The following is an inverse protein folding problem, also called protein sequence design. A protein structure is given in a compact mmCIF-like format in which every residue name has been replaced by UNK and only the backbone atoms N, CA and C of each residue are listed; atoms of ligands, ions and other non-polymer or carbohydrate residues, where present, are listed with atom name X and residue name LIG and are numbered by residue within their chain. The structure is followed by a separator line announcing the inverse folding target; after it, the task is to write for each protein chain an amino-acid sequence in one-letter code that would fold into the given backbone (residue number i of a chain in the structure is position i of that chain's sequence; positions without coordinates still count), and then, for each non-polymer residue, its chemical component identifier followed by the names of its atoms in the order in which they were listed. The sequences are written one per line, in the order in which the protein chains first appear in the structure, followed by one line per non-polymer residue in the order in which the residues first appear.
data_IF_122858499386
#
_entry.id   IF_122858499386
#
_cell.length_a   1.000
_cell.length_b   1.000
_cell.length_c   1.000
_cell.angle_alpha   90.00
_cell.angle_beta   90.00
_cell.angle_gamma   90.00
#
_symmetry.space_group_name_H-M   'P 1'
#
loop_
_entity.id
_entity.type
_entity.pdbx_description
1 polymer ?
#
# COMPACT_ATOMS: atom_id res chain seq x y z
N UNK A 1 -31.22 -44.04 16.86
CA UNK A 1 -30.56 -43.88 17.36
C UNK A 1 -29.18 -43.14 16.62
N UNK A 2 -29.27 -42.12 16.38
CA UNK A 2 -28.50 -40.44 17.16
C UNK A 2 -29.31 -39.60 16.37
N UNK A 3 -30.55 -39.73 15.64
CA UNK A 3 -31.29 -38.51 15.68
C UNK A 3 -31.68 -37.08 15.88
N UNK A 4 -31.81 -37.74 17.44
CA UNK A 4 -32.32 -36.53 18.60
C UNK A 4 -30.98 -35.74 19.03
N UNK A 5 -29.93 -35.74 18.49
CA UNK A 5 -28.67 -35.23 18.50
C UNK A 5 -29.22 -33.84 18.51
N UNK A 6 -29.82 -33.36 16.98
CA UNK A 6 -29.47 -32.15 16.27
C UNK A 6 -30.88 -31.50 17.08
N UNK A 7 -32.15 -32.35 17.70
CA UNK A 7 -33.41 -31.40 17.47
C UNK A 7 -32.87 -30.72 19.01
N UNK A 8 -32.01 -30.89 19.94
CA UNK A 8 -31.48 -29.73 20.90
C UNK A 8 -30.73 -28.70 20.27
N UNK A 9 -30.55 -27.96 18.80
CA UNK A 9 -30.52 -27.01 18.18
C UNK A 9 -31.12 -26.33 18.55
N UNK A 10 -32.13 -25.95 19.25
CA UNK A 10 -33.48 -24.98 19.24
C UNK A 10 -34.24 -24.26 19.97
N UNK A 11 -33.24 -25.00 21.40
CA UNK A 11 -34.33 -24.15 22.52
C UNK A 11 -33.26 -23.64 23.50
N UNK A 12 -31.85 -23.17 23.14
CA UNK A 12 -30.74 -22.47 23.71
C UNK A 12 -30.88 -21.19 22.84
N UNK A 13 -31.03 -20.98 21.50
CA UNK A 13 -31.35 -19.51 21.13
C UNK A 13 -32.65 -19.05 21.57
N UNK A 14 -33.55 -19.31 22.72
CA UNK A 14 -34.61 -18.69 22.95
C UNK A 14 -34.97 -18.21 24.67
N UNK A 15 -33.54 -18.46 25.34
CA UNK A 15 -33.50 -17.98 26.92
C UNK A 15 -32.57 -16.90 27.13
N UNK A 16 -31.62 -15.77 26.08
CA UNK A 16 -31.32 -15.09 26.45
C UNK A 16 -31.87 -13.76 26.52
N UNK A 17 -32.91 -13.74 26.56
CA UNK A 17 -33.59 -12.09 25.73
C UNK A 17 -34.58 -11.30 26.77
N UNK A 18 -33.90 -11.64 28.28
CA UNK A 18 -34.16 -10.69 29.31
C UNK A 18 -32.93 -10.35 30.38
N UNK A 19 -32.17 -9.81 29.26
CA UNK A 19 -31.02 -8.38 30.31
C UNK A 19 -31.62 -7.20 30.36
N UNK A 20 -32.18 -6.34 30.67
CA UNK A 20 -32.59 -4.87 30.32
C UNK A 20 -31.30 -4.20 30.21
N UNK A 21 -30.96 -3.63 28.75
CA UNK A 21 -29.98 -2.91 28.56
C UNK A 21 -30.44 -1.53 29.33
N UNK A 22 -29.52 -1.87 30.53
CA UNK A 22 -29.58 -0.32 31.15
C UNK A 22 -29.24 0.55 30.38
N UNK A 23 -29.69 1.42 29.61
CA UNK A 23 -29.37 2.61 29.01
C UNK A 23 -28.86 3.74 29.63
N UNK A 24 -28.08 3.72 30.69
CA UNK A 24 -27.27 4.20 31.25
C UNK A 24 -25.85 4.40 31.36
N UNK A 25 -24.93 3.95 30.55
CA UNK A 25 -23.66 4.53 30.41
C UNK A 25 -23.91 6.40 30.22
N UNK A 26 -23.43 7.17 30.73
CA UNK A 26 -23.43 8.26 31.08
C UNK A 26 -22.06 8.39 29.99
N UNK A 27 -22.79 9.74 29.12
CA UNK A 27 -21.82 10.02 28.27
C UNK A 27 -19.89 10.22 28.69
N UNK A 28 -19.90 10.26 29.85
CA UNK A 28 -18.32 9.96 30.27
C UNK A 28 -17.74 9.04 29.42
N UNK A 29 -18.37 7.82 29.19
CA UNK A 29 -17.66 6.69 28.56
C UNK A 29 -16.87 7.12 27.03
N UNK A 30 -17.75 8.24 26.57
CA UNK A 30 -17.08 8.93 25.49
C UNK A 30 -16.15 9.46 25.28
N UNK A 31 -16.49 10.59 26.84
CA UNK A 31 -14.92 11.23 26.71
C UNK A 31 -13.64 10.23 27.11
N UNK A 32 -13.70 9.38 27.57
CA UNK A 32 -12.36 8.44 27.95
C UNK A 32 -11.85 7.82 25.90
N UNK A 33 -12.44 7.71 25.21
CA UNK A 33 -12.13 7.59 24.07
C UNK A 33 -11.50 8.33 23.11
N UNK A 34 -11.33 10.04 23.98
CA UNK A 34 -11.16 11.06 23.41
C UNK A 34 -9.27 11.36 23.60
N UNK A 35 -8.73 10.13 24.14
CA UNK A 35 -7.24 10.37 24.03
C UNK A 35 -6.89 10.62 22.89
N UNK A 36 -5.80 11.89 22.92
CA UNK A 36 -5.17 11.56 21.80
C UNK A 36 -4.19 11.20 21.38
N UNK A 37 -4.52 10.61 20.31
CA UNK A 37 -3.44 9.69 19.67
C UNK A 37 -2.36 10.20 19.18
N UNK A 38 -1.58 9.88 20.04
CA UNK A 38 0.05 10.84 19.36
C UNK A 38 0.53 9.75 18.54
N UNK A 39 0.38 10.29 17.28
CA UNK A 39 1.26 9.86 16.18
C UNK A 39 2.30 10.33 15.92
N UNK A 40 3.29 9.82 15.83
CA UNK A 40 5.29 9.91 15.86
C UNK A 40 4.95 11.11 14.52
N UNK A 41 5.31 12.32 15.36
CA UNK A 41 5.96 13.01 13.69
C UNK A 41 6.60 12.71 13.00
N UNK A 42 5.94 12.52 12.03
CA UNK A 42 6.38 12.15 10.68
C UNK A 42 7.18 13.24 10.06
N UNK A 43 8.92 12.57 9.75
CA UNK A 43 9.70 14.12 9.27
C UNK A 43 9.45 14.18 8.02
N UNK A 44 8.63 14.49 7.11
CA UNK A 44 9.07 14.34 5.81
C UNK A 44 10.01 15.73 5.24
N UNK A 45 11.12 15.61 4.76
CA UNK A 45 11.97 16.26 4.02
C UNK A 45 11.10 16.64 2.61
N UNK A 46 11.37 17.65 2.16
CA UNK A 46 10.47 18.35 0.78
C UNK A 46 11.89 19.15 -0.04
N UNK A 47 11.87 18.78 -0.86
CA UNK A 47 13.02 19.68 -1.79
C UNK A 47 12.24 19.48 -3.46
N UNK A 48 13.23 20.19 -4.27
CA UNK A 48 12.86 20.12 -5.82
C UNK A 48 13.84 19.61 -6.57
N UNK A 49 14.19 18.88 -7.27
CA UNK A 49 15.28 18.64 -7.85
C UNK A 49 15.64 19.81 -9.04
N UNK A 50 16.51 19.90 -9.47
CA UNK A 50 17.05 20.86 -10.45
C UNK A 50 16.18 20.82 -11.71
N UNK A 51 15.63 20.05 -12.21
CA UNK A 51 14.50 19.41 -13.32
C UNK A 51 13.05 20.18 -12.72
N UNK A 52 13.36 20.58 -11.21
CA UNK A 52 11.58 20.83 -11.30
C UNK A 52 10.95 20.15 -10.03
N UNK A 53 11.33 18.58 -10.76
CA UNK A 53 10.52 17.43 -9.79
C UNK A 53 10.48 17.72 -8.49
N UNK A 54 9.22 17.42 -7.64
CA UNK A 54 9.34 17.12 -6.29
C UNK A 54 10.04 16.13 -5.78
N UNK A 55 10.50 15.83 -4.99
CA UNK A 55 11.23 14.98 -4.30
C UNK A 55 10.09 14.88 -2.62
N UNK A 56 9.80 13.82 -2.12
CA UNK A 56 9.33 13.31 -0.63
C UNK A 56 10.13 12.69 -0.58
N UNK A 57 10.94 12.95 1.39
CA UNK A 57 12.43 12.12 1.65
C UNK A 57 11.26 11.70 2.72
N UNK A 58 11.32 11.01 3.75
CA UNK A 58 11.10 10.21 4.93
C UNK A 58 12.19 9.14 5.22
N UNK A 59 12.83 9.87 6.35
CA UNK A 59 13.96 8.73 7.23
C UNK A 59 13.47 8.04 7.89
N UNK A 60 13.94 6.78 7.56
CA UNK A 60 13.21 6.09 8.68
C UNK A 60 14.62 4.86 9.24
N UNK A 61 15.38 5.20 10.87
CA UNK A 61 16.68 4.31 10.68
C UNK A 61 15.96 3.10 11.76
N UNK A 62 15.07 2.46 11.83
CA UNK A 62 14.90 1.24 12.68
C UNK A 62 15.17 -0.08 11.78
N UNK A 63 15.11 -0.07 10.37
CA UNK A 63 15.28 -1.39 9.53
C UNK A 63 15.98 -0.44 8.34
N UNK A 64 17.36 -1.01 7.85
CA UNK A 64 17.99 -0.79 6.42
C UNK A 64 17.50 -1.04 5.23
N UNK A 65 16.30 -0.34 5.20
CA UNK A 65 15.18 -0.40 3.61
C UNK A 65 14.99 0.91 3.19
N UNK A 66 15.28 0.80 1.51
CA UNK A 66 15.04 1.86 1.26
C UNK A 66 14.15 1.47 0.00
N UNK A 67 13.07 2.02 -0.07
CA UNK A 67 12.22 2.60 -1.10
C UNK A 67 11.90 3.88 -1.83
N UNK A 68 12.11 3.31 -2.99
CA UNK A 68 11.70 4.54 -4.33
C UNK A 68 10.83 4.32 -5.05
N UNK A 69 10.32 5.57 -5.15
CA UNK A 69 9.13 5.66 -5.83
C UNK A 69 8.83 6.91 -6.63
N UNK A 70 8.46 6.32 -8.04
CA UNK A 70 8.65 7.81 -9.53
C UNK A 70 7.61 7.35 -9.80
N UNK A 71 6.65 8.27 -9.83
CA UNK A 71 4.82 8.98 -10.34
C UNK A 71 5.45 9.86 -11.23
N UNK A 72 4.58 9.19 -12.28
CA UNK A 72 4.32 10.09 -13.85
C UNK A 72 3.05 10.47 -13.92
N UNK A 73 3.01 11.73 -14.23
CA UNK A 73 1.38 12.11 -14.77
C UNK A 73 1.29 11.54 -15.91
N UNK A 74 1.21 10.35 -16.24
CA UNK A 74 0.87 9.85 -17.47
C UNK A 74 0.06 8.38 -17.22
N UNK A 75 -0.82 7.86 -17.78
CA UNK A 75 -1.84 6.41 -17.46
C UNK A 75 -2.43 6.53 -19.41
N UNK A 76 -4.06 5.86 -19.00
CA UNK A 76 -4.69 5.98 -19.67
C UNK A 76 -5.41 6.99 -20.38
N UNK A 77 -5.44 7.87 -19.78
CA UNK A 77 -6.43 8.88 -19.60
C UNK A 77 -5.48 10.19 -20.92
N UNK A 78 -4.15 9.88 -20.65
CA UNK A 78 -3.37 10.81 -21.62
C UNK A 78 -2.61 10.09 -23.08
N UNK A 79 -3.52 9.10 -23.26
CA UNK A 79 -3.22 8.32 -24.23
C UNK A 79 -3.92 9.08 -25.61
N UNK A 80 -3.22 9.44 -26.59
CA UNK A 80 -3.86 10.30 -27.72
C UNK A 80 -4.64 9.42 -29.16
N UNK A 81 -5.36 7.98 -28.71
CA UNK A 81 -5.81 7.37 -29.64
C UNK A 81 -5.16 6.01 -29.48
N UNK A 82 -4.27 5.80 -28.83
CA UNK A 82 -3.55 4.78 -28.58
C UNK A 82 -3.40 3.53 -27.62
N UNK A 83 -4.30 2.84 -27.16
CA UNK A 83 -4.80 2.73 -25.93
C UNK A 83 -4.14 1.02 -25.25
N UNK A 84 -3.38 1.45 -24.00
CA UNK A 84 -2.37 0.50 -23.67
C UNK A 84 -0.68 1.15 -24.16
N UNK A 85 -0.74 2.24 -24.81
CA UNK A 85 0.33 2.62 -24.70
C UNK A 85 1.34 2.56 -23.63
N UNK A 86 1.13 3.46 -22.41
CA UNK A 86 1.51 3.31 -21.29
C UNK A 86 1.99 2.23 -20.73
N UNK A 87 0.87 0.99 -20.51
CA UNK A 87 0.99 0.11 -20.14
C UNK A 87 2.19 -0.95 -20.63
N UNK A 88 2.18 -0.32 -22.07
CA UNK A 88 2.97 -1.26 -23.45
C UNK A 88 4.60 -0.46 -22.52
N UNK A 89 4.79 0.86 -22.81
CA UNK A 89 5.67 1.37 -22.18
C UNK A 89 6.72 0.88 -20.97
N UNK A 90 5.82 0.84 -20.69
CA UNK A 90 6.33 0.39 -18.60
C UNK A 90 6.11 -0.99 -18.75
N UNK A 91 5.94 -1.72 -19.47
CA UNK A 91 6.39 -3.21 -19.65
C UNK A 91 7.87 -3.09 -20.88
N UNK A 92 8.13 -2.16 -21.12
CA UNK A 92 9.36 -2.09 -21.95
C UNK A 92 10.78 -1.29 -21.11
N UNK A 93 10.31 -1.44 -20.01
CA UNK A 93 11.35 -0.72 -19.20
C UNK A 93 12.23 -1.14 -17.90
N UNK A 94 12.25 -2.36 -18.93
CA UNK A 94 13.23 -3.79 -17.94
C UNK A 94 13.67 -4.73 -18.94
N UNK A 95 13.26 -4.28 -20.21
CA UNK A 95 13.82 -4.98 -21.66
C UNK A 95 15.21 -4.26 -22.53
N UNK A 96 15.92 -3.29 -21.34
CA UNK A 96 16.92 -2.14 -21.26
C UNK A 96 16.88 -1.03 -21.37
N UNK A 97 18.00 -0.69 -21.32
CA UNK A 97 18.71 1.16 -21.15
C UNK A 97 19.86 0.69 -22.25
N UNK A 98 19.88 2.40 -22.71
CA UNK A 98 21.43 2.34 -23.42
C UNK A 98 22.66 2.06 -22.74
N UNK A 99 22.83 1.58 -21.37
CA UNK A 99 23.83 1.35 -20.47
C UNK A 99 23.59 -0.58 -20.71
N UNK A 100 22.32 -1.23 -20.38
CA UNK A 100 22.60 -2.07 -20.19
C UNK A 100 21.47 -2.94 -20.83
N UNK A 101 21.91 -3.87 -21.45
CA UNK A 101 20.63 -5.15 -21.84
C UNK A 101 19.74 -5.59 -20.60
N UNK A 102 18.30 -5.99 -21.32
CA UNK A 102 17.64 -6.92 -20.09
C UNK A 102 18.35 -7.66 -19.32
N UNK A 103 19.48 -8.80 -20.03
CA UNK A 103 20.22 -9.70 -18.68
C UNK A 103 21.19 -8.76 -17.66
N UNK A 104 21.50 -7.75 -18.04
CA UNK A 104 22.54 -7.02 -17.16
C UNK A 104 21.67 -6.15 -16.42
N UNK A 105 20.74 -5.98 -16.94
CA UNK A 105 19.52 -5.29 -15.82
C UNK A 105 18.70 -5.94 -14.86
N UNK A 106 18.88 -7.28 -15.40
CA UNK A 106 18.11 -8.12 -14.30
C UNK A 106 19.20 -8.53 -13.52
N UNK A 107 20.04 -9.17 -13.76
CA UNK A 107 21.58 -9.30 -12.95
C UNK A 107 21.54 -8.04 -11.71
N UNK A 108 22.05 -7.31 -12.29
CA UNK A 108 22.09 -5.93 -11.50
C UNK A 108 20.88 -5.76 -10.39
N UNK A 109 19.63 -5.94 -10.18
CA UNK A 109 18.76 -6.20 -9.59
C UNK A 109 19.00 -6.89 -8.61
N UNK A 110 18.49 -7.95 -8.83
CA UNK A 110 19.21 -9.50 -8.42
C UNK A 110 20.12 -9.67 -7.26
N UNK A 111 21.60 -8.66 -7.94
CA UNK A 111 22.70 -8.62 -6.88
C UNK A 111 22.49 -7.30 -5.77
N UNK A 112 21.57 -7.19 -5.68
CA UNK A 112 21.04 -5.61 -4.56
C UNK A 112 20.23 -6.09 -4.09
N UNK A 113 19.36 -7.51 -4.49
CA UNK A 113 18.03 -7.98 -3.83
C UNK A 113 16.89 -6.55 -4.11
N UNK A 114 17.40 -5.95 -5.27
CA UNK A 114 15.85 -4.79 -5.23
C UNK A 114 15.13 -5.66 -6.00
N UNK A 115 13.69 -5.42 -5.62
CA UNK A 115 12.46 -5.84 -6.24
C UNK A 115 12.07 -4.44 -6.96
N UNK A 116 11.83 -4.68 -8.67
CA UNK A 116 10.96 -3.54 -8.79
C UNK A 116 9.27 -3.74 -9.02
N UNK A 117 8.14 -2.88 -8.68
CA UNK A 117 7.05 -3.11 -9.39
C UNK A 117 6.85 -1.80 -10.20
N UNK A 118 6.41 -1.90 -11.22
CA UNK A 118 5.16 -1.23 -12.57
C UNK A 118 3.84 -1.19 -12.17
N UNK A 119 3.11 -0.35 -12.03
CA UNK A 119 1.73 -0.07 -12.59
C UNK A 119 1.34 1.10 -13.28
N UNK A 120 0.37 0.89 -13.87
CA UNK A 120 -0.11 1.74 -14.87
C UNK A 120 -1.85 2.32 -14.40
N UNK A 121 -2.05 2.87 -14.34
CA UNK A 121 -3.13 3.89 -13.76
C UNK A 121 -4.61 4.70 -14.63
N UNK A 122 -4.80 5.06 -14.46
CA UNK A 122 -5.94 6.02 -15.73
C UNK A 122 -4.93 7.63 -15.75
N UNK A 123 -4.53 7.93 -14.31
CA UNK A 123 -4.26 9.11 -14.57
C UNK A 123 -2.55 9.34 -13.87
N UNK A 124 -2.26 8.15 -13.87
CA UNK A 124 -0.59 7.78 -13.23
C UNK A 124 -0.28 6.30 -13.56
N UNK A 125 1.19 6.33 -13.64
CA UNK A 125 2.10 5.26 -13.43
C UNK A 125 3.20 5.54 -12.83
N UNK A 126 3.61 4.66 -12.08
CA UNK A 126 4.25 4.28 -11.12
C UNK A 126 5.25 3.29 -11.64
N UNK A 127 6.83 3.49 -10.45
CA UNK A 127 7.82 2.49 -10.93
C UNK A 127 8.30 2.64 -9.41
N UNK A 128 8.59 1.98 -8.43
CA UNK A 128 8.86 1.99 -7.39
C UNK A 128 9.70 0.34 -7.24
N UNK A 129 10.43 0.58 -6.04
CA UNK A 129 11.50 -0.32 -5.91
C UNK A 129 11.85 -0.37 -4.64
N UNK A 130 11.93 -1.29 -3.97
CA UNK A 130 12.03 -1.91 -2.69
C UNK A 130 13.29 -2.48 -2.44
N UNK A 131 14.18 -1.98 -2.00
CA UNK A 131 15.64 -2.68 -1.35
C UNK A 131 15.66 -2.81 -0.01
N UNK A 132 16.08 -4.41 0.63
CA UNK A 132 16.55 -4.80 1.79
C UNK A 132 17.70 -4.28 1.51
N UNK A 133 18.60 -3.51 2.00
CA UNK A 133 20.20 -3.53 2.54
C UNK A 133 20.48 -4.96 3.54
N UNK A 134 21.42 -5.60 3.24
CA UNK A 134 21.92 -6.84 4.08
C UNK A 134 22.73 -6.65 5.53
#
# INVERSE_FOLDING_TARGET
MNKILCSLFTLCLALLASAPVRAGATLDALTDANQPIEVPALQVARWHTPAGTPVLFVRSQQLPMFDVQVIFAAGSAYEQGVAGLAQLTLGMLDEGTLVRDASAFAEALDDTGAVLHKSSGRERVQVASCAAQP
#
